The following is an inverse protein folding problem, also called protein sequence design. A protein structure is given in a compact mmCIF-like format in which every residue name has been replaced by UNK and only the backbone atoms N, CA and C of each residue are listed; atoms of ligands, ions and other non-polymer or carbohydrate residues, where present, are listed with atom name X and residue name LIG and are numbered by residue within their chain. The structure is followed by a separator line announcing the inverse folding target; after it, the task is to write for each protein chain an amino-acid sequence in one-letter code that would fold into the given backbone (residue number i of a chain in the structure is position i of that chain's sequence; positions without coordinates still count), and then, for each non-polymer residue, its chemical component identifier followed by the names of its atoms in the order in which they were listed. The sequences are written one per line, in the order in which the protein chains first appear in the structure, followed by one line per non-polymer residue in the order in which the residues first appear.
data_IF_541312343508
#
_entry.id   IF_541312343508
#
_cell.length_a   1.000
_cell.length_b   1.000
_cell.length_c   1.000
_cell.angle_alpha   90.00
_cell.angle_beta   90.00
_cell.angle_gamma   90.00
#
_symmetry.space_group_name_H-M   'P 1'
#
loop_
_entity.id
_entity.type
_entity.pdbx_description
1 polymer ?
#
# COMPACT_ATOMS: atom_id res chain seq x y z
N UNK A 1 6.26 12.24 21.02
CA UNK A 1 4.84 12.16 20.82
C UNK A 1 3.91 12.42 19.47
N UNK A 2 4.93 12.87 18.67
CA UNK A 2 4.33 13.46 17.45
C UNK A 2 4.16 12.23 16.45
N UNK A 3 5.48 10.93 16.67
CA UNK A 3 4.72 9.66 16.28
C UNK A 3 3.88 9.12 16.37
N UNK A 4 3.85 8.72 18.03
CA UNK A 4 2.66 8.02 18.77
C UNK A 4 1.09 8.48 18.38
N UNK A 5 1.02 9.78 18.29
CA UNK A 5 -0.44 10.36 17.30
C UNK A 5 -0.78 9.77 16.28
N UNK A 6 0.25 9.82 15.30
CA UNK A 6 0.76 9.90 14.13
C UNK A 6 0.03 7.80 13.80
N UNK A 7 0.70 7.13 14.15
CA UNK A 7 0.76 6.05 15.01
C UNK A 7 -0.95 5.69 15.47
N UNK A 8 -1.41 6.02 16.12
CA UNK A 8 -2.67 5.58 16.77
C UNK A 8 -3.78 6.64 15.38
N UNK A 9 -3.90 7.34 15.42
CA UNK A 9 -4.74 8.18 14.15
C UNK A 9 -4.48 7.24 12.79
N UNK A 10 -3.31 6.85 12.73
CA UNK A 10 -3.33 6.25 11.31
C UNK A 10 -3.70 4.65 11.27
N UNK A 11 -3.37 4.55 12.45
CA UNK A 11 -4.27 2.79 12.59
C UNK A 11 -5.57 2.88 12.59
N UNK A 12 -6.53 3.75 13.66
CA UNK A 12 -7.80 4.23 12.72
C UNK A 12 -8.02 4.14 11.88
N UNK A 13 -7.61 5.12 10.52
CA UNK A 13 -7.86 5.72 9.55
C UNK A 13 -7.91 4.19 8.35
N UNK A 14 -6.93 3.39 8.51
CA UNK A 14 -6.59 2.14 7.66
C UNK A 14 -7.72 0.95 8.18
N UNK A 15 -8.26 0.89 9.66
CA UNK A 15 -8.85 0.25 9.70
C UNK A 15 -10.36 0.37 9.63
N UNK A 16 -10.77 1.80 9.36
CA UNK A 16 -12.28 2.73 9.16
C UNK A 16 -12.16 2.25 7.60
N UNK A 17 -10.99 2.48 6.90
CA UNK A 17 -11.07 1.61 5.84
C UNK A 17 -11.03 0.74 5.20
N UNK A 18 -10.60 -0.27 5.47
CA UNK A 18 -10.53 -1.94 5.57
C UNK A 18 -12.58 -2.03 5.83
N UNK A 19 -12.84 -1.53 7.41
CA UNK A 19 -14.28 -1.98 7.01
C UNK A 19 -15.33 -1.37 5.94
N UNK A 20 -14.68 0.01 5.86
CA UNK A 20 -15.60 0.72 4.83
C UNK A 20 -15.49 -0.15 3.64
N UNK A 21 -14.23 -0.39 2.76
CA UNK A 21 -14.16 -1.02 1.78
C UNK A 21 -14.46 -2.51 1.79
N UNK A 22 -14.60 -3.51 3.11
CA UNK A 22 -14.91 -4.81 3.03
C UNK A 22 -16.68 -4.32 2.69
N UNK A 23 -17.32 -3.41 2.97
CA UNK A 23 -18.62 -3.33 2.40
C UNK A 23 -18.83 -3.86 1.07
N UNK A 24 -19.45 -5.26 0.99
CA UNK A 24 -19.97 -5.32 -0.37
C UNK A 24 -20.43 -4.29 -1.25
N UNK A 25 -21.40 -3.76 -1.10
CA UNK A 25 -22.05 -2.70 -2.06
C UNK A 25 -21.43 -1.75 -3.10
N UNK A 26 -19.63 -1.65 -2.96
CA UNK A 26 -18.69 -0.76 -3.23
C UNK A 26 -17.64 -1.85 -4.44
N UNK A 27 -17.64 -3.33 -3.94
CA UNK A 27 -16.81 -3.83 -4.87
C UNK A 27 -17.01 -3.51 -6.53
N UNK A 28 -17.97 -2.54 -6.86
CA UNK A 28 -18.80 -2.44 -8.02
C UNK A 28 -17.62 -1.82 -9.10
N UNK A 29 -16.98 -1.08 -8.11
CA UNK A 29 -16.18 0.60 -9.29
C UNK A 29 -14.20 -0.41 -9.39
N UNK A 30 -14.17 0.28 -10.58
CA UNK A 30 -12.54 0.08 -10.57
C UNK A 30 -11.90 0.75 -9.17
N UNK A 31 -12.29 1.48 -8.58
CA UNK A 31 -11.34 2.50 -8.30
C UNK A 31 -11.41 2.18 -6.55
N UNK A 32 -12.74 1.83 -6.22
CA UNK A 32 -12.05 0.83 -4.94
C UNK A 32 -11.74 -0.32 -4.33
N UNK A 33 -11.09 -0.80 -5.73
CA UNK A 33 -10.16 -1.93 -5.99
C UNK A 33 -8.82 -1.27 -5.87
N UNK A 34 -8.15 -0.14 -6.30
CA UNK A 34 -6.93 0.74 -5.99
C UNK A 34 -7.17 1.35 -4.35
N UNK A 35 -8.15 2.24 -4.33
CA UNK A 35 -8.27 2.57 -2.76
C UNK A 35 -7.79 1.28 -1.54
N UNK A 36 -8.52 -0.22 -2.11
CA UNK A 36 -8.63 -1.18 -1.47
C UNK A 36 -6.68 -1.09 -1.21
N UNK A 37 -6.41 -1.53 -2.63
CA UNK A 37 -5.21 -2.10 -2.79
C UNK A 37 -3.79 -1.27 -1.69
N UNK A 38 -4.28 0.58 -1.98
CA UNK A 38 -3.66 1.45 -1.46
C UNK A 38 -3.82 1.25 0.36
N UNK A 39 -4.54 1.29 0.82
CA UNK A 39 -4.86 1.56 2.01
C UNK A 39 -4.35 0.20 2.73
N UNK A 40 -3.99 -0.77 2.22
CA UNK A 40 -3.19 -2.29 2.63
C UNK A 40 -2.02 -2.16 2.68
N UNK A 41 -1.55 -1.06 1.77
CA UNK A 41 0.10 -0.75 1.74
C UNK A 41 0.03 0.23 2.00
N UNK A 42 -0.73 1.39 2.57
CA UNK A 42 -0.11 2.31 3.92
C UNK A 42 -0.49 1.82 5.16
N UNK A 43 -1.51 0.64 5.07
CA UNK A 43 -1.45 0.17 6.46
C UNK A 43 0.02 -0.58 6.71
N UNK A 44 0.50 -1.32 5.61
CA UNK A 44 1.64 -2.03 5.78
C UNK A 44 2.76 -1.46 6.28
N UNK A 45 3.08 0.14 5.24
CA UNK A 45 4.31 0.54 6.14
C UNK A 45 3.98 1.18 7.44
N UNK A 46 3.01 1.38 8.31
CA UNK A 46 2.73 2.15 9.38
C UNK A 46 3.13 1.09 10.19
N UNK A 47 2.30 -0.19 9.90
CA UNK A 47 2.80 -1.52 10.66
C UNK A 47 4.20 -1.77 11.00
N UNK A 48 4.68 -1.73 9.68
CA UNK A 48 6.28 -2.23 9.57
C UNK A 48 7.03 -1.08 10.73
N UNK A 49 6.83 0.68 10.44
CA UNK A 49 7.08 1.50 10.61
C UNK A 49 6.74 1.43 12.60
N UNK A 50 5.69 0.86 12.07
CA UNK A 50 5.36 1.20 14.39
C UNK A 50 5.81 -0.23 14.73
N UNK A 51 6.19 -1.22 14.40
CA UNK A 51 6.92 -2.14 14.57
C UNK A 51 8.13 -2.13 15.01
N UNK A 52 8.92 -1.68 13.84
CA UNK A 52 10.30 -0.76 14.53
C UNK A 52 10.51 -0.09 15.70
N UNK A 53 9.53 1.00 15.52
CA UNK A 53 9.66 1.81 16.91
C UNK A 53 9.29 1.20 18.06
N UNK A 54 8.41 0.12 17.88
CA UNK A 54 7.89 0.03 19.32
C UNK A 54 8.58 -1.30 19.82
N UNK A 55 10.16 -1.87 19.00
CA UNK A 55 11.18 -2.31 19.54
C UNK A 55 12.30 -1.82 19.81
N UNK A 56 12.42 -0.95 19.39
CA UNK A 56 13.35 0.14 19.36
C UNK A 56 13.10 0.82 21.30
N UNK A 57 11.61 1.05 21.44
CA UNK A 57 10.89 1.45 22.65
C UNK A 57 11.25 0.77 23.59
N UNK A 58 10.97 -0.60 23.38
CA UNK A 58 10.52 -1.98 24.25
C UNK A 58 11.46 -2.54 25.18
N UNK A 59 12.77 -2.47 24.06
CA UNK A 59 13.79 -3.30 24.58
C UNK A 59 15.18 -2.53 24.69
N UNK A 60 15.21 -1.12 23.90
CA UNK A 60 16.17 -0.40 23.91
C UNK A 60 17.40 -0.89 22.94
N UNK A 61 17.25 -2.14 22.20
CA UNK A 61 17.93 -3.01 21.00
C UNK A 61 17.67 -2.61 19.72
N UNK A 62 18.59 -2.36 19.05
CA UNK A 62 18.70 -2.21 17.83
C UNK A 62 18.34 -3.37 16.70
N UNK A 63 17.18 -3.67 16.23
CA UNK A 63 16.57 -4.50 15.74
C UNK A 63 17.36 -4.85 14.12
N UNK A 64 17.98 -4.10 13.82
CA UNK A 64 19.10 -3.80 12.78
C UNK A 64 20.10 -4.36 13.04
N UNK A 65 20.46 -4.65 14.47
CA UNK A 65 21.39 -5.56 14.92
C UNK A 65 21.47 -6.92 15.36
N UNK A 66 20.38 -7.45 15.41
CA UNK A 66 19.98 -8.73 15.98
C UNK A 66 20.07 -9.64 14.77
N UNK A 67 19.59 -9.35 13.73
CA UNK A 67 19.54 -10.00 12.43
C UNK A 67 19.39 -9.18 11.08
N UNK A 68 20.54 -9.69 10.67
CA UNK A 68 20.89 -8.63 8.92
C UNK A 68 19.96 -8.98 7.79
N UNK A 69 19.20 -10.26 8.58
CA UNK A 69 17.64 -11.39 7.55
C UNK A 69 16.68 -10.03 7.88
N UNK A 70 16.04 -9.64 9.12
CA UNK A 70 15.48 -9.07 9.61
C UNK A 70 15.06 -7.64 8.68
N UNK A 71 16.38 -7.08 9.11
CA UNK A 71 16.77 -5.65 8.68
C UNK A 71 16.57 -5.75 7.28
N UNK A 72 17.25 -5.97 6.08
CA UNK A 72 17.01 -6.63 5.06
C UNK A 72 15.24 -7.00 4.86
N UNK A 73 14.58 -7.51 5.06
CA UNK A 73 13.12 -7.30 4.70
C UNK A 73 12.31 -6.80 5.61
N UNK A 74 12.66 -5.65 6.62
CA UNK A 74 12.03 -4.70 7.05
C UNK A 74 12.11 -3.48 6.18
N UNK A 75 13.48 -3.44 5.56
CA UNK A 75 13.64 -1.90 4.53
C UNK A 75 13.27 -2.81 3.18
N UNK A 76 12.94 -3.81 3.08
CA UNK A 76 12.36 -4.35 1.47
C UNK A 76 11.17 -4.16 1.66
N UNK A 77 9.91 -4.43 2.99
CA UNK A 77 8.69 -4.56 3.29
C UNK A 77 8.57 -3.23 2.88
N UNK A 78 9.05 -2.13 3.57
CA UNK A 78 8.53 -0.26 3.99
C UNK A 78 9.30 0.15 2.37
N UNK A 79 10.33 -0.17 1.91
CA UNK A 79 10.24 0.45 0.16
C UNK A 79 9.52 -0.20 -0.98
N UNK A 80 9.32 -1.49 -0.73
CA UNK A 80 8.06 -1.96 -1.61
C UNK A 80 6.64 -1.50 -1.69
N UNK A 81 6.06 -1.20 -0.55
CA UNK A 81 4.92 -0.55 0.29
C UNK A 81 4.76 0.77 -0.69
N UNK A 82 5.96 1.66 0.05
CA UNK A 82 5.88 3.16 -0.36
C UNK A 82 6.13 3.07 -2.13
N UNK A 83 6.78 2.64 -2.96
CA UNK A 83 6.73 2.29 -4.23
C UNK A 83 4.99 1.73 -4.72
N UNK A 84 4.68 0.51 -4.04
CA UNK A 84 3.50 0.29 -4.65
C UNK A 84 2.46 1.14 -4.17
N UNK A 85 2.20 1.90 -3.07
CA UNK A 85 1.15 3.38 -2.90
C UNK A 85 1.04 4.24 -3.94
N UNK A 86 2.72 4.68 -4.22
CA UNK A 86 2.98 6.07 -5.60
C UNK A 86 2.33 5.48 -6.55
N UNK A 87 2.58 4.14 -7.04
CA UNK A 87 2.10 3.42 -8.44
C UNK A 87 0.38 3.69 -8.31
N UNK A 88 0.10 2.87 -7.49
CA UNK A 88 -1.42 3.02 -7.31
C UNK A 88 -2.21 4.11 -7.20
N UNK A 89 -1.57 4.81 -7.15
CA UNK A 89 -2.13 6.41 -6.66
C UNK A 89 -1.73 6.94 -8.45
N UNK A 90 -1.01 6.68 -9.34
CA UNK A 90 -0.52 7.54 -10.24
C UNK A 90 -1.79 6.12 -11.28
N UNK A 91 -1.93 5.09 -10.88
CA UNK A 91 -2.98 4.52 -11.97
C UNK A 91 -4.19 4.41 -11.74
N UNK A 92 -4.29 5.01 -10.50
CA UNK A 92 -5.77 5.22 -10.02
C UNK A 92 -5.95 6.79 -10.98
N UNK A 93 -5.47 7.72 -10.46
CA UNK A 93 -6.08 9.28 -11.66
C UNK A 93 -5.48 8.91 -13.33
N UNK A 94 -4.68 7.71 -13.56
CA UNK A 94 -5.02 7.27 -14.76
C UNK A 94 -6.42 6.92 -15.47
N UNK A 95 -6.64 6.01 -14.50
CA UNK A 95 -8.54 5.32 -14.45
C UNK A 95 -8.97 6.85 -14.76
N UNK A 96 -8.78 7.53 -13.93
CA UNK A 96 -10.04 8.54 -13.82
C UNK A 96 -10.00 9.54 -14.63
N UNK A 97 -8.76 9.96 -15.20
CA UNK A 97 -8.83 10.67 -16.58
C UNK A 97 -9.26 9.93 -17.30
N UNK A 98 -8.78 8.92 -17.59
CA UNK A 98 -9.47 7.86 -19.04
C UNK A 98 -10.93 7.85 -19.07
N UNK A 99 -11.51 7.96 -17.84
CA UNK A 99 -13.07 8.39 -17.79
C UNK A 99 -13.44 9.40 -17.86
N UNK A 100 -12.90 10.11 -17.80
CA UNK A 100 -13.43 11.75 -18.10
C UNK A 100 -13.22 11.86 -19.31
N UNK A 101 -12.12 11.65 -20.09
CA UNK A 101 -11.57 12.22 -21.06
C UNK A 101 -11.88 11.18 -22.07
N UNK A 102 -11.94 10.22 -22.13
CA UNK A 102 -12.71 9.58 -22.81
C UNK A 102 -14.27 8.45 -22.42
N UNK A 103 -15.24 9.37 -22.60
CA UNK A 103 -16.50 8.68 -21.39
C UNK A 103 -16.64 7.37 -22.60
N UNK A 104 -16.37 7.58 -23.98
CA UNK A 104 -17.26 6.22 -24.65
C UNK A 104 -16.45 4.99 -24.78
N UNK A 105 -14.75 4.71 -24.19
CA UNK A 105 -14.37 4.02 -23.82
C UNK A 105 -14.09 3.69 -22.59
N UNK A 106 -14.70 4.30 -21.85
CA UNK A 106 -14.52 4.03 -20.05
C UNK A 106 -15.36 2.70 -19.57
N UNK A 107 -16.63 2.39 -20.30
CA UNK A 107 -17.27 1.30 -19.96
C UNK A 107 -16.71 -0.23 -20.11
N UNK A 108 -15.57 0.01 -21.05
CA UNK A 108 -15.05 -1.04 -21.08
C UNK A 108 -13.43 -1.26 -20.29
N UNK A 109 -12.56 -0.02 -20.58
CA UNK A 109 -11.49 -0.25 -20.38
C UNK A 109 -11.47 0.07 -18.59
N UNK A 110 -12.08 0.56 -17.76
CA UNK A 110 -12.73 0.83 -16.22
C UNK A 110 -12.98 -0.25 -15.74
N UNK A 111 -12.95 -1.78 -15.99
CA UNK A 111 -13.74 -2.86 -15.63
C UNK A 111 -12.51 -3.30 -14.53
N UNK A 112 -13.51 -3.62 -13.29
CA UNK A 112 -12.74 -3.84 -12.28
C UNK A 112 -11.42 -5.32 -12.50
N UNK A 113 -11.96 -5.86 -13.85
CA UNK A 113 -10.65 -7.18 -14.11
C UNK A 113 -9.32 -6.46 -14.60
N UNK A 114 -9.60 -5.08 -15.28
CA UNK A 114 -8.54 -4.36 -15.33
C UNK A 114 -7.80 -3.87 -14.39
N UNK A 115 -8.42 -3.40 -13.58
CA UNK A 115 -7.77 -2.24 -12.37
C UNK A 115 -7.10 -3.72 -11.48
N UNK A 116 -7.74 -4.65 -11.30
CA UNK A 116 -6.92 -6.00 -10.60
C UNK A 116 -5.81 -6.44 -11.25
N UNK A 117 -5.74 -6.36 -12.92
CA UNK A 117 -4.15 -6.76 -13.23
C UNK A 117 -3.75 -5.83 -13.39
N UNK A 118 -3.83 -4.51 -13.09
CA UNK A 118 -3.03 -3.35 -13.21
C UNK A 118 -2.16 -3.35 -11.78
N UNK A 119 -3.13 -3.49 -10.94
CA UNK A 119 -2.74 -3.77 -9.44
C UNK A 119 -1.38 -5.09 -9.26
N UNK A 120 -1.75 -5.89 -9.80
CA UNK A 120 -0.67 -7.13 -9.63
C UNK A 120 0.21 -6.75 -10.76
N UNK A 121 0.28 -6.02 -11.98
CA UNK A 121 1.64 -5.93 -12.58
C UNK A 121 2.30 -4.77 -11.89
N UNK A 122 1.65 -4.00 -11.02
CA UNK A 122 2.63 -2.38 -10.12
C UNK A 122 3.26 -3.68 -9.03
N UNK A 123 2.25 -4.22 -8.57
CA UNK A 123 3.14 -5.46 -7.40
C UNK A 123 4.47 -6.03 -7.94
N UNK A 124 3.91 -6.76 -8.98
CA UNK A 124 5.41 -7.41 -9.53
C UNK A 124 6.52 -6.68 -9.93
N UNK A 125 6.43 -5.31 -10.61
CA UNK A 125 7.62 -4.38 -10.69
C UNK A 125 7.86 -3.65 -9.49
N UNK A 126 7.21 -3.37 -8.10
CA UNK A 126 7.54 -3.13 -7.21
C UNK A 126 8.44 -4.09 -6.25
N UNK A 127 8.03 -5.44 -6.66
CA UNK A 127 8.92 -6.61 -5.81
C UNK A 127 10.01 -6.32 -7.17
N UNK A 128 10.06 -6.61 -8.29
CA UNK A 128 11.68 -6.71 -9.14
C UNK A 128 12.48 -5.52 -8.93
N UNK A 129 12.10 -4.15 -8.82
CA UNK A 129 12.80 -3.14 -8.63
C UNK A 129 13.04 -3.01 -6.94
N UNK A 130 12.22 -4.02 -5.89
CA UNK A 130 13.39 -3.62 -4.79
C UNK A 130 13.72 -5.10 -4.16
N UNK A 131 14.13 -5.77 -5.46
CA UNK A 131 15.01 -7.15 -5.67
C UNK A 131 16.56 -6.94 -5.08
N UNK A 132 16.94 -5.55 -5.57
CA UNK A 132 17.96 -4.88 -5.46
C UNK A 132 18.36 -4.86 -3.66
N UNK A 133 17.25 -4.61 -2.84
CA UNK A 133 17.53 -4.54 -1.36
C UNK A 133 18.13 -5.80 -0.57
N UNK A 134 17.99 -7.02 -1.20
CA UNK A 134 18.82 -8.24 -1.01
C UNK A 134 20.06 -8.97 -1.20
N UNK A 135 20.54 -7.97 -2.40
CA UNK A 135 21.75 -7.75 -2.60
C UNK A 135 22.89 -7.33 -1.50
#
# INVERSE_FOLDING_TARGET
YFLILLVIFGSIDHVLTFIVLSRLKMKYTSIYSYLFALSCADASVLWVGCFKNWIRLATGFELMNVSAAACKVVTFCYQFSTCLSSWLIVAMTADRFTTVWFPLKSSSLCSVRHARISIVVLALLAIASNVHVFW
#
